data_IF_643806515204
#
_entry.id   IF_643806515204
#
_cell.length_a   1.000
_cell.length_b   1.000
_cell.length_c   1.000
_cell.angle_alpha   90.00
_cell.angle_beta   90.00
_cell.angle_gamma   90.00
#
_symmetry.space_group_name_H-M   'P 1'
#
loop_
_entity.id
_entity.type
_entity.pdbx_description
1 polymer ?
#
# COMPACT_ATOMS: atom_id res chain seq x y z
N UNK A 1 10.81 -10.18 0.66
CA UNK A 1 11.44 -11.23 -0.32
C UNK A 1 11.11 -10.40 -1.83
N UNK A 2 11.42 -9.95 -2.52
CA UNK A 2 11.29 -9.65 -3.98
C UNK A 2 11.04 -10.52 -4.85
N UNK A 3 9.73 -11.30 -4.75
CA UNK A 3 9.27 -12.14 -6.12
C UNK A 3 9.46 -11.52 -7.09
N UNK A 4 10.43 -12.22 -8.50
CA UNK A 4 10.03 -12.22 -9.61
C UNK A 4 8.96 -12.27 -10.29
N UNK A 5 8.01 -12.37 -9.68
CA UNK A 5 6.36 -12.80 -10.39
C UNK A 5 5.93 -11.39 -9.82
N UNK A 6 5.31 -10.94 -11.59
CA UNK A 6 4.62 -9.32 -11.43
C UNK A 6 2.97 -10.10 -10.71
N UNK A 7 2.58 -11.30 -10.46
CA UNK A 7 1.47 -12.15 -10.10
C UNK A 7 1.70 -12.82 -8.80
N UNK A 8 1.10 -12.76 -7.53
CA UNK A 8 0.97 -13.94 -6.97
C UNK A 8 -0.51 -14.38 -6.13
N UNK A 9 -0.68 -14.93 -5.17
CA UNK A 9 -1.83 -15.55 -4.47
C UNK A 9 -2.52 -16.47 -5.28
N UNK A 10 -3.71 -16.79 -4.53
CA UNK A 10 -4.58 -18.06 -5.01
C UNK A 10 -6.06 -17.92 -4.48
N UNK A 11 -6.92 -18.76 -5.15
CA UNK A 11 -8.22 -18.74 -4.79
C UNK A 11 -8.39 -20.37 -4.17
N UNK A 12 -8.96 -20.31 -3.35
CA UNK A 12 -9.45 -22.12 -2.69
C UNK A 12 -11.04 -22.05 -3.21
N UNK A 13 -11.26 -22.97 -4.19
CA UNK A 13 -12.10 -23.75 -4.31
C UNK A 13 -13.33 -24.59 -3.44
N UNK A 14 -12.81 -24.86 -2.46
CA UNK A 14 -13.19 -25.83 -1.41
C UNK A 14 -13.54 -27.07 -1.75
N UNK A 15 -14.47 -28.38 -1.59
CA UNK A 15 -14.44 -29.27 -1.93
C UNK A 15 -15.29 -29.45 -3.25
N UNK A 16 -14.38 -30.04 -4.18
CA UNK A 16 -15.22 -29.97 -5.43
C UNK A 16 -16.01 -31.45 -6.04
N UNK A 17 -16.80 -31.84 -6.46
CA UNK A 17 -16.80 -33.15 -7.69
C UNK A 17 -15.54 -33.54 -8.54
N UNK A 18 -15.48 -34.94 -8.25
CA UNK A 18 -14.65 -34.87 -9.36
C UNK A 18 -14.97 -35.17 -10.81
N UNK A 19 -16.26 -34.77 -11.25
CA UNK A 19 -16.54 -34.20 -12.47
C UNK A 19 -16.00 -32.88 -12.67
N UNK A 20 -16.77 -32.41 -11.76
CA UNK A 20 -15.94 -31.03 -11.67
C UNK A 20 -14.33 -30.72 -11.46
N UNK A 21 -14.08 -31.52 -10.89
CA UNK A 21 -12.25 -31.25 -10.63
C UNK A 21 -11.51 -31.89 -12.23
N UNK A 22 -12.17 -32.41 -12.92
CA UNK A 22 -11.79 -32.80 -14.12
C UNK A 22 -12.08 -31.81 -15.11
N UNK A 23 -13.35 -30.97 -15.19
CA UNK A 23 -13.14 -30.30 -16.18
C UNK A 23 -12.34 -29.25 -15.89
N UNK A 24 -11.75 -28.88 -14.37
CA UNK A 24 -10.94 -27.56 -14.19
C UNK A 24 -9.80 -28.34 -14.88
N UNK A 25 -9.41 -29.24 -14.19
CA UNK A 25 -7.80 -29.62 -15.13
C UNK A 25 -7.77 -29.57 -16.68
N UNK A 26 -8.87 -29.39 -17.61
CA UNK A 26 -8.81 -29.56 -18.77
C UNK A 26 -8.81 -28.53 -19.41
N UNK A 27 -9.23 -26.96 -18.33
CA UNK A 27 -9.19 -25.61 -19.03
C UNK A 27 -7.23 -25.20 -19.56
N UNK A 28 -7.90 -24.67 -20.65
CA UNK A 28 -6.43 -24.21 -21.25
C UNK A 28 -6.33 -22.72 -20.96
N UNK A 29 -5.66 -22.29 -19.57
CA UNK A 29 -5.14 -21.29 -18.76
C UNK A 29 -3.68 -20.70 -19.01
N UNK A 30 -3.19 -19.41 -19.62
CA UNK A 30 -2.07 -19.32 -19.35
C UNK A 30 -1.74 -18.80 -18.36
N UNK A 31 -2.11 -17.99 -17.08
CA UNK A 31 -1.68 -17.25 -16.10
C UNK A 31 -1.90 -18.47 -15.03
N UNK A 32 -3.26 -19.18 -14.86
CA UNK A 32 -3.65 -19.80 -13.84
C UNK A 32 -3.66 -21.57 -13.68
N UNK A 33 -3.43 -21.93 -12.78
CA UNK A 33 -3.87 -23.10 -13.13
C UNK A 33 -4.47 -24.32 -11.60
N UNK A 34 -5.23 -25.07 -12.33
CA UNK A 34 -5.84 -25.29 -10.90
C UNK A 34 -5.04 -26.72 -10.13
N UNK A 35 -5.31 -26.41 -8.77
CA UNK A 35 -4.21 -27.63 -8.33
C UNK A 35 -5.12 -27.91 -7.38
N UNK A 36 -4.94 -29.57 -8.02
CA UNK A 36 -6.13 -30.46 -7.39
C UNK A 36 -5.70 -30.98 -5.90
N UNK A 37 -4.36 -31.18 -5.42
CA UNK A 37 -4.12 -31.54 -4.33
C UNK A 37 -4.53 -30.63 -3.02
N UNK A 38 -4.69 -28.71 -3.48
CA UNK A 38 -5.62 -28.21 -2.67
C UNK A 38 -6.44 -27.74 -3.38
N UNK A 39 -7.21 -28.26 -4.39
CA UNK A 39 -9.05 -27.21 -4.70
C UNK A 39 -8.52 -26.12 -4.61
N UNK A 40 -7.54 -25.55 -5.17
CA UNK A 40 -7.50 -24.00 -5.45
C UNK A 40 -7.14 -23.56 -6.69
N UNK A 41 -7.38 -22.67 -7.30
CA UNK A 41 -6.26 -21.61 -8.49
C UNK A 41 -5.56 -21.08 -7.55
N UNK A 42 -4.55 -21.22 -8.36
CA UNK A 42 -2.85 -20.91 -8.29
C UNK A 42 -2.51 -20.43 -9.48
N UNK A 43 -1.66 -18.91 -9.08
CA UNK A 43 -0.80 -18.39 -9.85
C UNK A 43 0.26 -19.30 -10.79
N UNK A 44 0.42 -19.56 -12.15
CA UNK A 44 1.50 -20.59 -12.53
C UNK A 44 2.58 -20.00 -12.55
N UNK A 45 4.07 -21.00 -12.09
CA UNK A 45 4.90 -20.97 -11.98
C UNK A 45 6.06 -19.96 -13.75
N UNK A 46 5.41 -20.38 -14.69
CA UNK A 46 5.83 -19.37 -15.75
C UNK A 46 4.74 -18.88 -16.24
N UNK A 47 4.84 -17.34 -16.29
CA UNK A 47 4.46 -16.14 -16.76
C UNK A 47 4.70 -15.67 -17.83
N UNK A 48 3.76 -16.05 -18.62
CA UNK A 48 3.86 -15.02 -20.21
C UNK A 48 4.23 -13.33 -20.13
N UNK A 49 5.14 -12.98 -20.54
CA UNK A 49 5.92 -11.44 -20.53
C UNK A 49 5.40 -10.75 -21.65
N UNK A 50 4.48 -11.31 -22.69
CA UNK A 50 4.11 -10.39 -23.65
C UNK A 50 2.60 -9.99 -23.64
N UNK A 51 1.74 -10.68 -22.45
CA UNK A 51 -0.26 -10.25 -22.62
C UNK A 51 0.18 -9.34 -21.31
N UNK A 52 -1.32 -8.16 -21.07
CA UNK A 52 -1.31 -7.79 -20.37
C UNK A 52 -1.98 -8.57 -18.63
N UNK A 53 -1.43 -8.52 -17.87
CA UNK A 53 -2.03 -9.74 -16.49
C UNK A 53 -3.27 -9.47 -15.98
N UNK A 54 -3.75 -8.51 -16.02
CA UNK A 54 -4.62 -7.89 -15.45
C UNK A 54 -5.88 -8.52 -16.39
N UNK A 55 -5.84 -8.27 -17.49
CA UNK A 55 -7.13 -8.86 -18.32
C UNK A 55 -6.81 -10.41 -18.34
N UNK A 56 -6.31 -10.55 -18.67
CA UNK A 56 -5.90 -12.32 -18.81
C UNK A 56 -6.45 -13.19 -17.12
N UNK A 57 -5.85 -12.56 -16.16
CA UNK A 57 -5.80 -13.74 -15.00
C UNK A 57 -7.74 -12.64 -14.74
N UNK A 58 -8.22 -11.79 -14.75
CA UNK A 58 -9.70 -11.67 -14.69
C UNK A 58 -10.38 -13.07 -15.89
N UNK A 59 -10.23 -12.41 -16.67
CA UNK A 59 -10.93 -13.66 -17.96
C UNK A 59 -10.68 -15.32 -17.40
N UNK A 60 -9.11 -15.69 -17.27
CA UNK A 60 -9.14 -17.17 -16.55
C UNK A 60 -10.32 -17.42 -15.47
N UNK A 61 -9.86 -16.54 -14.41
CA UNK A 61 -11.06 -16.53 -13.31
C UNK A 61 -12.23 -16.81 -13.31
N UNK A 62 -12.86 -15.80 -14.50
CA UNK A 62 -14.23 -16.52 -14.95
C UNK A 62 -14.53 -17.41 -15.43
N UNK A 63 -13.86 -17.90 -16.14
CA UNK A 63 -13.62 -19.08 -17.03
C UNK A 63 -13.53 -20.00 -15.96
N UNK A 64 -12.61 -20.19 -15.25
CA UNK A 64 -12.37 -21.36 -14.15
C UNK A 64 -13.92 -21.29 -13.69
N UNK A 65 -14.05 -19.92 -12.89
CA UNK A 65 -15.53 -20.24 -11.80
C UNK A 65 -17.07 -20.13 -12.81
N UNK A 66 -16.83 -20.08 -13.91
CA UNK A 66 -18.27 -20.51 -15.36
C UNK A 66 -18.74 -21.85 -14.86
N UNK A 67 -17.40 -23.03 -15.13
CA UNK A 67 -17.24 -24.16 -15.20
C UNK A 67 -18.15 -25.06 -13.98
N UNK A 68 -17.60 -24.41 -12.53
CA UNK A 68 -18.23 -24.97 -10.95
C UNK A 68 -19.55 -24.40 -11.47
N UNK A 69 -20.13 -25.69 -11.05
CA UNK A 69 -21.83 -25.66 -10.90
C UNK A 69 -22.23 -24.83 -9.64
N UNK A 70 -23.42 -23.82 -9.90
CA UNK A 70 -23.90 -22.91 -8.41
C UNK A 70 -24.05 -23.93 -7.56
N UNK A 71 -24.17 -25.28 -7.14
CA UNK A 71 -24.33 -25.65 -5.93
C UNK A 71 -23.24 -26.12 -5.16
N UNK A 72 -22.28 -26.27 -6.09
CA UNK A 72 -20.30 -25.88 -5.86
C UNK A 72 -20.38 -24.62 -4.85
N UNK A 73 -20.74 -23.75 -5.85
CA UNK A 73 -20.17 -22.54 -6.10
C UNK A 73 -20.72 -21.83 -4.53
N UNK A 74 -21.67 -21.50 -4.19
CA UNK A 74 -21.74 -21.50 -3.08
C UNK A 74 -21.17 -21.73 -1.84
N UNK A 75 -20.07 -22.75 -2.19
CA UNK A 75 -18.98 -23.45 -0.57
C UNK A 75 -17.69 -23.27 -0.93
N UNK A 76 -17.64 -22.21 -2.19
CA UNK A 76 -16.42 -21.59 -2.59
C UNK A 76 -15.20 -20.65 -1.32
N UNK A 77 -14.57 -20.89 -0.54
CA UNK A 77 -14.22 -20.37 0.41
C UNK A 77 -13.93 -18.97 -0.22
N UNK A 78 -13.06 -18.89 -1.35
CA UNK A 78 -12.71 -17.55 -1.82
C UNK A 78 -11.14 -17.54 -1.85
N UNK A 79 -10.42 -16.00 -2.10
CA UNK A 79 -9.04 -16.00 -1.70
C UNK A 79 -8.78 -14.75 -3.21
N UNK A 80 -7.77 -14.66 -3.05
CA UNK A 80 -7.19 -13.29 -3.86
C UNK A 80 -5.77 -13.49 -4.56
N UNK A 81 -5.88 -13.37 -5.54
CA UNK A 81 -4.75 -12.78 -6.50
C UNK A 81 -4.48 -11.47 -6.70
N UNK A 82 -2.76 -11.48 -6.11
CA UNK A 82 -2.30 -9.84 -6.39
C UNK A 82 -1.48 -9.39 -7.84
N UNK A 83 -1.39 -8.59 -8.63
CA UNK A 83 -0.79 -8.16 -9.43
C UNK A 83 -0.36 -6.51 -9.43
N UNK A 84 0.99 -6.79 -9.56
CA UNK A 84 1.39 -5.17 -10.44
C UNK A 84 1.57 -4.95 -11.51
N UNK A 85 0.88 -4.13 -12.15
CA UNK A 85 0.70 -3.13 -13.56
C UNK A 85 2.12 -2.80 -13.63
N UNK A 86 2.57 -3.07 -14.80
CA UNK A 86 3.89 -2.70 -15.15
C UNK A 86 4.00 -1.43 -15.33
N UNK A 87 2.97 -0.86 -16.61
CA UNK A 87 3.41 0.33 -16.68
C UNK A 87 2.83 1.31 -15.89
N UNK A 88 1.46 1.80 -15.03
CA UNK A 88 1.42 2.40 -13.96
C UNK A 88 2.14 2.36 -12.42
N UNK A 89 2.47 0.66 -12.40
CA UNK A 89 3.19 0.62 -11.27
C UNK A 89 2.28 0.30 -10.11
N UNK A 90 0.54 0.50 -10.40
CA UNK A 90 0.15 0.06 -9.42
C UNK A 90 -0.69 -1.19 -8.98
N UNK A 91 -1.06 -1.21 -7.74
CA UNK A 91 -1.24 -2.58 -7.32
C UNK A 91 -2.43 -3.02 -7.36
N UNK A 92 -2.86 -4.54 -7.90
CA UNK A 92 -4.02 -4.71 -8.27
C UNK A 92 -4.70 -5.88 -7.33
N UNK A 93 -6.13 -6.22 -6.69
CA UNK A 93 -6.68 -7.48 -6.13
C UNK A 93 -7.54 -7.60 -7.00
N UNK A 94 -7.37 -9.15 -7.53
CA UNK A 94 -9.05 -9.41 -8.07
C UNK A 94 -9.11 -10.59 -6.76
N UNK A 95 -9.74 -10.47 -5.96
CA UNK A 95 -10.77 -11.30 -4.72
C UNK A 95 -12.11 -12.27 -5.45
N UNK A 96 -12.14 -13.31 -5.17
CA UNK A 96 -12.98 -13.94 -4.92
C UNK A 96 -13.35 -14.35 -3.93
N UNK A 97 -14.98 -13.82 -3.53
CA UNK A 97 -15.48 -13.92 -2.30
C UNK A 97 -16.24 -15.34 -2.24
N UNK A 98 -16.11 -15.20 -0.90
CA UNK A 98 -16.99 -16.64 -0.43
C UNK A 98 -18.07 -16.88 -1.91
N UNK A 99 -19.08 -17.93 -2.13
CA UNK A 99 -19.48 -18.47 -3.16
C UNK A 99 -19.63 -17.73 -4.21
N UNK A 100 -18.01 -17.30 -4.59
CA UNK A 100 -17.39 -17.00 -6.11
C UNK A 100 -17.99 -16.48 -6.66
N UNK A 101 -18.23 -15.14 -6.01
CA UNK A 101 -18.38 -13.01 -6.61
C UNK A 101 -16.82 -12.79 -7.05
N UNK A 102 -16.66 -12.43 -8.12
CA UNK A 102 -15.17 -12.06 -8.17
C UNK A 102 -15.53 -10.22 -7.85
N UNK A 103 -14.13 -9.40 -7.06
CA UNK A 103 -13.96 -7.87 -7.45
C UNK A 103 -12.92 -7.59 -8.12
N UNK A 104 -13.32 -6.55 -8.53
CA UNK A 104 -11.18 -5.98 -8.75
C UNK A 104 -11.20 -5.00 -7.77
N UNK A 105 -10.16 -4.77 -6.75
CA UNK A 105 -9.83 -3.15 -6.62
C UNK A 105 -8.60 -2.90 -7.01
N UNK A 106 -7.78 -1.48 -6.90
CA UNK A 106 -6.87 -1.33 -6.51
C UNK A 106 -6.42 -0.37 -5.34
N UNK A 107 -4.91 -0.68 -4.85
CA UNK A 107 -3.90 -0.78 -3.97
C UNK A 107 -4.69 0.57 -3.93
N UNK A 108 -5.06 0.94 -2.30
CA UNK A 108 -5.37 2.55 -2.04
C UNK A 108 -4.96 2.75 -0.42
N UNK A 109 -4.00 3.84 -0.38
CA UNK A 109 -3.15 3.68 0.97
C UNK A 109 -4.12 4.05 2.24
N UNK A 110 -4.56 3.63 3.28
CA UNK A 110 -5.45 3.63 4.39
C UNK A 110 -4.83 3.53 5.69
N UNK A 111 -4.23 5.00 6.47
CA UNK A 111 -4.00 4.85 8.01
C UNK A 111 -5.22 4.75 8.66
N UNK A 112 -6.09 4.77 8.74
CA UNK A 112 -7.35 4.87 9.79
C UNK A 112 -7.17 3.88 10.31
N UNK A 113 -7.29 2.34 9.83
CA UNK A 113 -7.25 1.28 10.50
C UNK A 113 -5.99 0.52 10.42
N UNK A 114 -4.89 1.24 10.32
CA UNK A 114 -3.51 0.65 10.53
C UNK A 114 -3.07 0.98 11.85
N UNK A 115 -2.27 -0.22 12.31
CA UNK A 115 -1.63 -0.84 13.72
C UNK A 115 -0.62 0.55 13.80
N UNK A 116 -0.38 0.86 15.02
CA UNK A 116 0.86 1.00 15.29
C UNK A 116 1.37 0.69 16.28
N UNK A 117 2.99 1.05 15.31
CA UNK A 117 4.17 -0.13 15.51
C UNK A 117 5.36 0.86 16.87
N UNK A 118 5.61 0.92 17.75
CA UNK A 118 6.99 1.26 18.23
C UNK A 118 7.64 1.74 18.10
N UNK A 119 8.67 2.71 17.57
CA UNK A 119 9.89 3.28 16.57
C UNK A 119 10.82 3.50 17.84
N UNK A 120 11.82 2.86 17.87
CA UNK A 120 13.03 2.92 18.64
C UNK A 120 14.38 3.36 18.10
N UNK A 121 14.09 3.36 16.37
CA UNK A 121 15.32 3.96 16.03
C UNK A 121 15.51 2.83 15.24
N UNK A 122 15.49 1.76 15.22
CA UNK A 122 15.88 0.30 14.03
C UNK A 122 15.33 0.47 12.96
N UNK A 123 16.33 -0.31 12.03
CA UNK A 123 16.52 -0.12 10.80
C UNK A 123 14.92 -0.72 10.33
N UNK A 124 14.02 0.24 9.67
CA UNK A 124 12.81 -0.04 9.06
C UNK A 124 12.70 -0.01 7.48
N UNK A 125 12.12 -0.92 6.39
CA UNK A 125 11.69 -0.62 5.19
C UNK A 125 11.03 0.76 4.83
N UNK A 126 11.73 1.59 4.40
CA UNK A 126 10.98 2.81 3.71
C UNK A 126 11.02 2.86 2.36
N UNK A 127 10.19 3.94 1.75
CA UNK A 127 10.26 3.90 0.53
C UNK A 127 12.06 4.25 0.05
N UNK A 128 12.86 3.85 -1.09
CA UNK A 128 13.94 3.94 -1.15
C UNK A 128 14.70 5.89 -1.47
N UNK A 129 15.46 6.17 -0.66
CA UNK A 129 15.91 7.70 0.15
C UNK A 129 16.23 8.31 -1.51
N UNK A 130 15.94 8.27 -2.72
CA UNK A 130 16.25 9.38 -3.46
C UNK A 130 14.68 9.47 -4.12
N UNK A 131 13.52 8.84 -3.81
CA UNK A 131 12.64 8.74 -4.47
C UNK A 131 11.39 9.24 -2.94
N UNK A 132 11.85 9.40 -1.91
CA UNK A 132 11.14 9.61 -0.69
C UNK A 132 10.16 11.13 -1.25
N UNK A 133 9.20 10.98 -0.36
CA UNK A 133 8.09 12.10 -0.54
C UNK A 133 7.49 12.70 0.71
N UNK A 134 8.08 13.44 1.37
CA UNK A 134 7.73 13.67 2.75
C UNK A 134 6.64 14.36 3.03
N UNK A 135 5.26 14.16 3.19
CA UNK A 135 4.45 15.36 3.95
C UNK A 135 4.48 15.04 5.20
N UNK A 136 3.48 16.79 5.79
CA UNK A 136 3.39 16.20 7.44
C UNK A 136 3.78 17.92 8.31
N UNK A 137 3.37 17.39 9.62
CA UNK A 137 3.53 18.60 10.56
C UNK A 137 4.01 17.66 11.81
N UNK A 138 4.63 18.85 12.13
CA UNK A 138 5.91 18.25 13.59
C UNK A 138 6.15 19.40 14.52
N UNK A 139 6.08 19.12 15.57
CA UNK A 139 5.60 20.27 16.58
C UNK A 139 6.48 19.64 17.83
N UNK A 140 7.92 20.73 18.45
CA UNK A 140 8.36 20.10 19.36
C UNK A 140 8.70 21.30 20.63
N UNK A 141 9.14 21.39 21.72
CA UNK A 141 9.32 22.64 22.24
C UNK A 141 11.18 22.37 22.61
N UNK A 142 11.33 23.32 21.84
CA UNK A 142 13.43 23.56 21.88
C UNK A 142 13.20 25.57 21.32
N UNK A 143 14.32 25.40 21.04
CA UNK A 143 15.27 27.02 20.68
C UNK A 143 15.07 26.92 19.27
N UNK A 144 15.68 28.37 18.72
CA UNK A 144 15.99 28.57 17.38
C UNK A 144 17.17 27.64 16.68
N UNK A 145 18.10 27.26 17.90
CA UNK A 145 19.23 25.92 17.26
C UNK A 145 18.91 24.88 17.02
N UNK A 146 17.64 24.39 17.82
CA UNK A 146 17.00 23.05 17.32
C UNK A 146 16.56 23.20 16.04
N UNK A 147 15.91 24.28 15.64
CA UNK A 147 14.82 24.63 14.20
C UNK A 147 16.93 24.43 12.86
N UNK A 148 17.75 25.03 13.48
CA UNK A 148 19.07 24.66 12.10
C UNK A 148 19.43 23.63 12.05
N UNK A 149 19.35 22.91 13.18
CA UNK A 149 19.48 21.30 13.09
C UNK A 149 18.75 20.60 12.47
N UNK A 150 17.40 20.92 12.57
CA UNK A 150 16.47 20.28 11.38
C UNK A 150 16.96 21.24 10.08
N UNK A 151 16.49 22.02 9.74
CA UNK A 151 16.77 22.52 8.56
C UNK A 151 18.36 21.56 7.82
N UNK A 152 19.29 21.96 8.49
CA UNK A 152 20.74 21.07 7.58
C UNK A 152 20.32 19.77 7.51
N UNK A 153 19.47 19.35 8.33
CA UNK A 153 19.37 17.54 8.38
C UNK A 153 17.77 17.50 6.71
N UNK A 154 17.50 18.21 6.84
CA UNK A 154 16.32 18.30 5.59
C UNK A 154 16.65 18.98 4.26
N UNK A 155 17.85 19.79 4.74
CA UNK A 155 18.92 20.25 3.08
C UNK A 155 19.78 18.94 2.59
N UNK A 156 20.03 18.12 3.28
CA UNK A 156 20.96 16.78 3.07
C UNK A 156 20.11 15.79 2.12
N UNK A 157 19.64 16.27 1.37
CA UNK A 157 18.86 15.81 0.01
C UNK A 157 19.65 14.08 -0.85
N UNK A 158 19.41 13.08 -0.65
CA UNK A 158 19.49 11.70 -1.02
C UNK A 158 19.13 11.59 -2.42
N UNK A 159 18.10 12.49 -3.15
CA UNK A 159 17.25 12.35 -3.93
C UNK A 159 18.28 13.16 -4.83
N UNK A 160 18.08 13.25 -6.40
CA UNK A 160 18.89 13.69 -7.63
C UNK A 160 18.89 15.17 -7.76
N UNK A 161 17.72 15.48 -6.96
CA UNK A 161 17.51 17.09 -6.97
C UNK A 161 16.49 17.34 -5.64
N UNK A 162 16.63 18.74 -4.67
CA UNK A 162 15.71 19.18 -3.92
C UNK A 162 14.47 19.22 -4.51
N UNK A 163 13.64 18.59 -4.10
CA UNK A 163 12.10 18.91 -4.23
C UNK A 163 11.20 18.76 -3.27
N UNK A 164 10.46 19.74 -3.59
CA UNK A 164 9.37 20.36 -2.61
C UNK A 164 9.43 21.47 -1.88
N UNK A 165 8.43 21.58 -0.13
CA UNK A 165 8.71 23.19 0.17
C UNK A 165 8.78 22.84 1.92
N UNK A 166 9.65 23.36 2.47
CA UNK A 166 9.05 22.95 3.81
C UNK A 166 9.30 24.91 4.54
N UNK A 167 8.36 25.00 5.84
CA UNK A 167 8.86 25.98 6.64
C UNK A 167 9.06 25.12 7.75
N UNK A 168 9.63 26.23 8.53
CA UNK A 168 10.49 26.06 10.22
C UNK A 168 9.92 27.63 10.63
N UNK A 169 8.65 27.24 11.54
CA UNK A 169 8.54 28.34 12.11
C UNK A 169 8.99 28.22 13.82
N UNK A 170 9.39 29.29 14.01
CA UNK A 170 10.09 29.26 15.78
C UNK A 170 9.43 30.42 15.95
N UNK A 171 9.07 30.20 17.60
CA UNK A 171 7.99 30.69 18.50
C UNK A 171 8.01 30.72 20.07
N UNK A 172 7.64 31.37 20.73
CA UNK A 172 7.66 30.88 22.44
C UNK A 172 6.82 30.08 22.49
N UNK A 173 6.21 28.96 22.07
CA UNK A 173 5.55 27.90 21.79
C UNK A 173 6.27 26.43 21.30
N UNK A 174 7.65 26.98 20.91
CA UNK A 174 8.88 26.04 20.39
C UNK A 174 8.75 25.96 18.66
N UNK A 175 9.08 24.82 18.27
CA UNK A 175 9.01 25.15 16.88
C UNK A 175 8.35 24.08 15.99
N UNK A 176 7.99 24.68 14.95
CA UNK A 176 6.85 23.79 14.10
C UNK A 176 7.57 23.38 12.44
N UNK A 177 7.28 22.29 12.52
CA UNK A 177 8.02 22.25 10.68
C UNK A 177 7.05 21.96 9.83
N UNK A 178 6.27 22.40 9.30
CA UNK A 178 5.89 21.99 7.62
C UNK A 178 6.47 21.09 6.26
N UNK A 179 6.16 20.04 6.24
CA UNK A 179 6.66 19.41 5.18
C UNK A 179 5.72 19.20 3.81
N UNK A 180 5.77 19.76 2.42
CA UNK A 180 5.12 19.17 1.87
C UNK A 180 5.52 19.22 0.63
N UNK A 181 5.47 17.55 -0.41
CA UNK A 181 6.34 16.93 -0.88
C UNK A 181 7.79 17.06 -1.34
N UNK A 182 8.45 16.75 0.27
CA UNK A 182 9.86 17.27 0.48
C UNK A 182 10.57 16.25 0.33
N UNK A 183 11.70 16.06 -0.44
CA UNK A 183 12.72 14.54 -1.22
C UNK A 183 13.50 15.25 -0.22
N UNK A 184 13.29 14.74 1.12
CA UNK A 184 14.50 14.12 2.05
C UNK A 184 14.08 12.13 2.73
N UNK A 185 15.80 12.24 3.21
CA UNK A 185 15.47 10.91 3.55
C UNK A 185 14.77 10.84 5.38
N UNK A 186 13.97 10.17 5.46
CA UNK A 186 12.82 10.11 6.88
C UNK A 186 13.76 10.06 7.89
N UNK A 187 14.55 8.68 7.64
CA UNK A 187 15.04 8.19 8.81
C UNK A 187 16.09 9.21 9.61
N UNK A 188 16.70 9.63 8.74
CA UNK A 188 18.23 11.43 9.56
C UNK A 188 17.00 12.04 10.23
N UNK A 189 15.78 12.38 9.20
CA UNK A 189 14.92 13.56 10.06
C UNK A 189 13.85 13.43 11.45
N UNK A 190 13.48 11.73 11.75
CA UNK A 190 13.27 11.50 12.81
C UNK A 190 14.02 11.13 13.88
N UNK A 191 15.21 10.45 13.24
CA UNK A 191 16.43 10.95 14.70
C UNK A 191 16.57 11.65 14.87
N UNK A 192 16.62 13.31 14.18
CA UNK A 192 17.21 14.70 14.69
C UNK A 192 15.95 14.78 15.20
N UNK A 193 15.49 14.76 14.89
CA UNK A 193 13.87 15.52 15.64
C UNK A 193 13.48 15.00 17.23
N UNK A 194 13.94 13.51 17.17
CA UNK A 194 13.88 13.21 18.38
C UNK A 194 15.36 13.04 19.57
N UNK A 195 15.86 13.88 18.70
CA UNK A 195 17.23 13.99 19.70
C UNK A 195 17.05 15.87 19.48
N UNK A 196 16.48 16.23 19.19
CA UNK A 196 16.55 17.52 19.41
C UNK A 196 15.34 17.93 20.07
N UNK A 197 14.29 16.90 20.22
CA UNK A 197 13.07 18.06 20.99
C UNK A 197 13.16 17.70 22.22
N UNK A 198 12.68 18.74 23.35
CA UNK A 198 12.97 18.41 24.79
C UNK A 198 11.54 17.03 25.21
N UNK A 199 12.41 16.27 25.92
CA UNK A 199 11.73 15.12 26.22
C UNK A 199 10.04 15.23 26.36
N UNK A 200 8.72 14.42 25.94
CA UNK A 200 7.61 14.61 25.76
C UNK A 200 6.84 15.74 24.71
N UNK A 201 7.94 16.31 24.29
CA UNK A 201 7.21 16.98 23.63
C UNK A 201 6.94 17.23 22.50
N UNK A 202 7.74 16.37 21.38
CA UNK A 202 7.33 15.68 20.31
C UNK A 202 6.34 15.52 20.09
N UNK A 203 5.43 16.13 19.19
CA UNK A 203 4.20 16.00 18.31
C UNK A 203 3.73 16.07 16.82
N UNK A 204 2.84 15.12 16.20
CA UNK A 204 2.60 15.46 14.69
C UNK A 204 2.80 14.11 14.16
N UNK A 205 3.04 14.12 12.61
CA UNK A 205 2.86 13.18 11.66
C UNK A 205 4.09 13.50 10.53
N UNK A 206 4.39 12.44 10.13
CA UNK A 206 5.23 12.39 8.57
C UNK A 206 4.61 11.33 7.93
N UNK A 207 3.89 11.76 6.72
CA UNK A 207 3.87 10.63 5.60
C UNK A 207 5.21 10.47 4.87
N UNK A 208 5.45 9.07 4.90
CA UNK A 208 6.47 8.77 4.19
C UNK A 208 5.85 8.10 2.19
N UNK A 209 5.85 8.69 1.52
CA UNK A 209 5.45 8.12 0.14
C UNK A 209 6.50 8.22 -0.75
N UNK A 210 6.40 8.33 -2.14
CA UNK A 210 7.40 7.53 -3.10
C UNK A 210 7.24 8.82 -4.43
N UNK A 211 7.99 9.78 -5.42
CA UNK A 211 7.78 10.31 -6.21
C UNK A 211 7.48 9.42 -7.25
N UNK A 212 8.05 8.11 -7.42
CA UNK A 212 8.02 6.92 -8.34
C UNK A 212 6.31 6.51 -8.11
N UNK A 213 6.06 5.88 -9.05
CA UNK A 213 4.80 5.27 -8.81
C UNK A 213 5.38 3.53 -8.62
N UNK A 214 4.60 2.56 -7.96
CA UNK A 214 4.84 1.65 -7.13
C UNK A 214 5.45 1.25 -6.31
N UNK A 215 5.85 2.20 -5.09
CA UNK A 215 6.95 1.86 -3.88
C UNK A 215 5.55 1.48 -2.81
N UNK A 216 4.33 1.36 -3.03
CA UNK A 216 3.15 1.30 -2.14
C UNK A 216 3.16 0.50 -0.97
N UNK A 217 4.10 -0.29 -1.20
CA UNK A 217 3.93 -1.46 0.28
C UNK A 217 4.93 -0.96 1.55
N UNK A 218 6.43 0.25 0.85
CA UNK A 218 7.23 0.68 1.56
C UNK A 218 6.40 2.46 1.73
N UNK A 219 5.62 2.48 1.37
CA UNK A 219 4.64 3.88 2.50
C UNK A 219 4.37 3.70 3.69
N UNK A 220 4.86 4.46 4.60
CA UNK A 220 4.79 4.25 6.08
C UNK A 220 4.13 6.15 6.85
N UNK A 221 4.00 5.80 7.63
CA UNK A 221 3.37 7.17 8.41
C UNK A 221 4.35 7.04 9.83
N UNK A 222 5.30 7.90 10.07
CA UNK A 222 6.17 8.41 11.50
C UNK A 222 4.52 9.04 12.21
N UNK A 223 3.91 8.65 13.22
CA UNK A 223 3.20 9.54 14.11
C UNK A 223 4.21 9.74 15.52
N UNK A 224 4.09 11.10 16.17
CA UNK A 224 4.92 11.47 17.49
C UNK A 224 3.74 11.66 17.94
N UNK A 225 3.77 11.43 19.22
CA UNK A 225 3.20 11.92 20.71
C UNK A 225 3.84 11.23 21.70
N UNK A 226 3.62 12.70 22.61
CA UNK A 226 4.59 12.93 23.89
C UNK A 226 5.66 12.25 23.58
N UNK A 227 6.59 12.47 22.51
CA UNK A 227 8.09 12.52 22.60
C UNK A 227 8.24 11.10 21.98
N UNK A 228 6.87 10.39 22.34
CA UNK A 228 6.95 8.68 21.32
C UNK A 228 7.16 8.37 19.91
N UNK A 229 7.67 8.10 19.14
CA UNK A 229 7.69 7.19 17.83
C UNK A 229 6.77 6.40 17.37
N UNK A 230 5.79 6.31 16.54
CA UNK A 230 5.33 4.68 16.19
C UNK A 230 5.51 4.96 14.61
N UNK A 231 5.92 4.03 13.79
CA UNK A 231 5.52 3.55 12.57
C UNK A 231 4.22 2.95 12.39
N UNK A 232 3.64 3.70 11.58
CA UNK A 232 1.94 3.21 10.70
C UNK A 232 2.28 2.77 9.21
N UNK A 233 1.62 1.62 8.92
CA UNK A 233 1.75 0.93 7.78
C UNK A 233 0.49 1.42 7.34
N UNK A 234 0.39 1.55 6.12
CA UNK A 234 -1.05 1.80 5.61
C UNK A 234 -1.66 0.26 4.78
N UNK A 235 -3.11 0.35 5.36
CA UNK A 235 -4.13 -0.98 4.75
C UNK A 235 -3.95 -0.60 3.14
N UNK A 236 -3.30 -1.41 2.38
CA UNK A 236 -3.75 -1.44 0.83
C UNK A 236 -5.07 -1.83 0.74
N UNK A 237 -5.68 -2.36 1.47
CA UNK A 237 -7.23 -3.38 0.66
C UNK A 237 -7.99 -3.20 2.16
N UNK A 238 -9.05 -2.27 1.28
CA UNK A 238 -10.29 -2.20 2.28
C UNK A 238 -11.63 -3.59 1.80
N UNK A 239 -11.47 -4.58 2.46
CA UNK A 239 -12.57 -5.33 2.50
C UNK A 239 -14.08 -5.12 2.80
N UNK A 240 -14.03 -3.37 3.81
CA UNK A 240 -15.20 -3.30 3.99
C UNK A 240 -16.21 -2.33 2.67
N UNK A 241 -17.59 -3.00 2.78
CA UNK A 241 -18.21 -2.51 1.52
C UNK A 241 -18.24 -0.78 1.09
N UNK A 242 -17.64 -0.33 0.16
CA UNK A 242 -17.69 1.21 0.80
C UNK A 242 -18.89 1.82 0.68
N UNK A 243 -18.85 2.49 2.11
CA UNK A 243 -20.00 3.09 2.18
C UNK A 243 -20.28 4.79 0.88
N UNK A 244 -21.17 4.09 0.15
CA UNK A 244 -21.82 4.83 -0.61
C UNK A 244 -21.59 6.25 -0.46
N UNK A 245 -20.68 6.80 -1.12
CA UNK A 245 -20.80 8.59 -0.87
C UNK A 245 -21.63 8.66 -1.54
N UNK A 246 -22.40 9.46 -0.69
CA UNK A 246 -23.88 10.37 -0.78
C UNK A 246 -23.58 10.96 -2.69
N UNK A 247 -24.82 10.42 -3.38
CA UNK A 247 -24.64 11.27 -4.62
C UNK A 247 -24.34 12.50 -5.02
N UNK A 248 -22.66 12.86 -5.54
CA UNK A 248 -22.90 14.22 -5.59
C UNK A 248 -23.25 14.43 -6.79
N UNK A 249 -24.57 15.94 -5.96
CA UNK A 249 -24.73 17.27 -6.54
C UNK A 249 -24.49 17.61 -7.94
N UNK A 250 -25.63 17.30 -9.01
CA UNK A 250 -25.71 17.40 -10.35
C UNK A 250 -24.96 18.95 -10.23
N UNK A 251 -23.43 18.75 -10.63
CA UNK A 251 -23.18 20.79 -11.13
C UNK A 251 -23.75 21.29 -11.47
N UNK A 252 -25.07 22.42 -11.10
CA UNK A 252 -26.02 23.03 -12.01
C UNK A 252 -24.95 23.90 -12.86
N UNK A 253 -25.06 23.98 -13.61
CA UNK A 253 -24.79 24.79 -14.98
C UNK A 253 -25.17 26.38 -14.65
N UNK A 254 -24.02 26.80 -14.28
CA UNK A 254 -24.55 28.30 -14.15
C UNK A 254 -25.18 29.06 -15.61
N UNK A 255 -26.01 29.08 -15.25
CA UNK A 255 -26.97 29.85 -16.98
C UNK A 255 -25.80 31.53 -16.84
#
# INVERSE_FOLDING_TARGET
MRTHLGCTGSVELGTLSEETQHRLEQLDASWLEFAPESQSLVVRHVQPDDVPVLREIAGELLEFLSVIAEAERVKIPGGAIYSQDEVSGQYVRLKVWAGGFLTVAWARPDYEHATLIAYHGQTVPVVFEPYQRLNGVVRFENSAVAAEVVRATLERSEGLYAQGEYAINVSMKGVEITLRDVNASVLPLVRTLRDVAVPGSLQGEIDVSSFRAGDLEDYCRFVFRNGEAWLVRPSLWSDLPEKQAPPSEPLERAA
#
